data_IF_405619210310
#
_entry.id   IF_405619210310
#
_cell.length_a   1.000
_cell.length_b   1.000
_cell.length_c   1.000
_cell.angle_alpha   90.00
_cell.angle_beta   90.00
_cell.angle_gamma   90.00
#
_symmetry.space_group_name_H-M   'P 1'
#
loop_
_entity.id
_entity.type
_entity.pdbx_description
1 polymer ?
#
# COMPACT_ATOMS: atom_id res chain seq x y z
N UNK A 1 -38.77 1.45 -60.87
CA UNK A 1 -38.97 2.04 -59.66
C UNK A 1 -38.09 1.11 -58.54
N UNK A 2 -37.30 1.30 -58.22
CA UNK A 2 -36.21 0.26 -57.24
C UNK A 2 -37.00 0.14 -56.03
N UNK A 3 -37.02 -0.83 -55.23
CA UNK A 3 -37.16 -0.03 -53.27
C UNK A 3 -37.09 -2.09 -53.11
N UNK A 4 -35.37 -2.39 -52.98
CA UNK A 4 -34.38 -2.75 -51.91
C UNK A 4 -35.32 -3.72 -50.98
N UNK A 5 -34.82 -4.85 -51.19
CA UNK A 5 -34.45 -6.39 -50.42
C UNK A 5 -33.77 -5.16 -48.71
N UNK A 6 -34.20 -5.01 -47.65
CA UNK A 6 -34.14 -4.82 -46.87
C UNK A 6 -32.97 -6.62 -45.79
N UNK A 7 -31.87 -6.52 -45.98
CA UNK A 7 -30.74 -7.00 -45.70
C UNK A 7 -31.00 -7.02 -44.06
N UNK A 8 -31.71 -7.67 -42.90
CA UNK A 8 -31.04 -7.56 -41.35
C UNK A 8 -29.82 -8.06 -41.35
N UNK A 9 -28.83 -7.05 -41.65
CA UNK A 9 -27.87 -7.19 -40.55
C UNK A 9 -27.48 -7.82 -39.12
N UNK A 10 -27.64 -8.98 -39.21
CA UNK A 10 -27.50 -9.63 -38.11
C UNK A 10 -26.52 -9.00 -36.99
N UNK A 11 -26.93 -8.08 -35.75
CA UNK A 11 -26.01 -7.58 -35.34
C UNK A 11 -25.37 -8.44 -34.46
N UNK A 12 -23.76 -8.55 -34.79
CA UNK A 12 -22.78 -9.52 -34.40
C UNK A 12 -22.61 -8.68 -32.74
N UNK A 13 -23.49 -9.66 -32.12
CA UNK A 13 -23.43 -9.61 -30.47
C UNK A 13 -21.73 -9.17 -30.27
N UNK A 14 -21.06 -8.83 -29.52
CA UNK A 14 -19.83 -8.54 -29.19
C UNK A 14 -19.55 -9.67 -28.44
N UNK A 15 -19.19 -10.39 -28.18
CA UNK A 15 -18.58 -11.60 -27.01
C UNK A 15 -18.28 -11.12 -25.97
N UNK A 16 -19.75 -11.54 -25.33
CA UNK A 16 -19.56 -10.84 -23.62
C UNK A 16 -18.55 -11.81 -23.07
N UNK A 17 -17.68 -11.34 -22.45
CA UNK A 17 -16.23 -12.03 -21.66
C UNK A 17 -17.14 -13.19 -20.44
N UNK A 18 -17.60 -14.03 -20.23
CA UNK A 18 -18.17 -14.91 -19.31
C UNK A 18 -17.26 -14.72 -17.80
N UNK A 19 -16.25 -13.62 -17.68
CA UNK A 19 -15.69 -13.55 -16.55
C UNK A 19 -14.91 -12.07 -15.95
N UNK A 20 -15.05 -11.66 -15.09
CA UNK A 20 -14.47 -10.33 -14.62
C UNK A 20 -13.20 -10.63 -14.10
N UNK A 21 -12.19 -9.69 -14.10
CA UNK A 21 -10.68 -9.23 -14.18
C UNK A 21 -11.17 -7.76 -12.91
N UNK A 22 -10.65 -8.22 -11.55
CA UNK A 22 -10.31 -6.36 -11.08
C UNK A 22 -8.57 -6.81 -10.50
N UNK A 23 -8.44 -5.31 -11.33
CA UNK A 23 -8.83 -4.52 -11.70
C UNK A 23 -9.14 -4.61 -13.51
N UNK A 24 -10.13 -4.38 -13.77
CA UNK A 24 -10.41 -4.52 -15.26
C UNK A 24 -9.07 -4.10 -15.89
N UNK A 25 -9.10 -4.90 -16.87
CA UNK A 25 -7.55 -4.98 -17.83
C UNK A 25 -7.70 -3.69 -19.21
N UNK A 26 -7.14 -3.11 -19.30
CA UNK A 26 -7.18 -1.87 -20.45
C UNK A 26 -7.33 -1.81 -21.91
N UNK A 27 -6.53 -3.47 -22.27
CA UNK A 27 -6.81 -3.96 -23.68
C UNK A 27 -7.18 -5.41 -23.54
N UNK A 28 -8.49 -6.09 -23.81
CA UNK A 28 -8.35 -7.72 -24.26
C UNK A 28 -8.97 -7.64 -25.31
N UNK A 29 -8.27 -8.60 -26.61
CA UNK A 29 -8.24 -9.02 -27.86
C UNK A 29 -9.35 -10.30 -27.88
N UNK A 30 -10.08 -10.80 -28.20
CA UNK A 30 -10.14 -11.54 -28.53
C UNK A 30 -9.97 -12.38 -29.41
N UNK A 31 -9.79 -13.75 -29.48
CA UNK A 31 -9.14 -14.64 -30.50
C UNK A 31 -10.07 -15.65 -30.96
N UNK A 32 -10.21 -16.15 -32.18
CA UNK A 32 -11.24 -17.68 -32.42
C UNK A 32 -10.17 -18.57 -31.80
N UNK A 33 -10.99 -19.96 -31.10
CA UNK A 33 -10.91 -20.90 -30.56
C UNK A 33 -10.52 -21.18 -28.89
N UNK A 34 -10.24 -21.81 -28.85
CA UNK A 34 -10.07 -22.25 -27.01
C UNK A 34 -8.96 -22.78 -26.54
N UNK A 35 -8.73 -22.64 -25.74
CA UNK A 35 -7.08 -23.17 -25.22
C UNK A 35 -7.77 -24.10 -23.94
N UNK A 36 -7.51 -25.60 -24.10
CA UNK A 36 -7.66 -26.22 -22.98
C UNK A 36 -6.54 -26.77 -22.57
N UNK A 37 -6.30 -26.29 -21.37
CA UNK A 37 -5.57 -26.51 -20.51
C UNK A 37 -5.15 -27.81 -19.73
N UNK A 38 -4.12 -29.01 -19.88
CA UNK A 38 -4.84 -30.24 -18.81
C UNK A 38 -4.51 -29.86 -17.17
N UNK A 39 -5.20 -31.45 -16.71
CA UNK A 39 -5.27 -31.38 -15.27
C UNK A 39 -3.89 -31.48 -14.44
N UNK A 40 -3.36 -32.01 -15.27
CA UNK A 40 -1.82 -32.00 -15.01
C UNK A 40 -0.37 -31.35 -16.12
N UNK A 41 0.15 -30.45 -15.87
CA UNK A 41 0.97 -29.62 -16.83
C UNK A 41 1.56 -29.32 -15.99
N UNK A 42 2.52 -28.33 -16.20
CA UNK A 42 3.67 -27.06 -15.61
C UNK A 42 3.58 -25.93 -15.97
N UNK A 43 3.56 -25.30 -15.17
CA UNK A 43 3.76 -23.63 -15.14
C UNK A 43 5.54 -23.49 -15.13
N UNK A 44 6.28 -23.04 -16.53
CA UNK A 44 7.63 -22.85 -16.48
C UNK A 44 8.06 -21.14 -16.25
N UNK A 45 8.77 -21.09 -15.27
CA UNK A 45 9.28 -19.46 -15.34
C UNK A 45 10.62 -19.40 -16.41
N UNK A 46 10.89 -18.59 -17.10
CA UNK A 46 11.96 -18.69 -17.31
C UNK A 46 13.26 -17.78 -17.14
N UNK A 47 14.35 -18.34 -16.67
CA UNK A 47 15.51 -17.25 -16.27
C UNK A 47 15.49 -16.22 -16.60
N UNK A 48 15.77 -14.99 -15.75
CA UNK A 48 15.70 -13.68 -15.77
C UNK A 48 14.39 -13.15 -14.65
N UNK A 49 13.18 -13.98 -14.71
CA UNK A 49 11.36 -13.42 -14.26
C UNK A 49 11.79 -12.52 -12.74
N UNK A 50 13.21 -12.84 -11.71
CA UNK A 50 13.43 -12.61 -10.72
C UNK A 50 12.44 -12.89 -9.27
N UNK A 51 11.90 -13.85 -9.85
CA UNK A 51 10.88 -14.73 -9.03
C UNK A 51 12.20 -15.98 -8.11
N UNK A 52 12.53 -15.56 -7.34
CA UNK A 52 13.87 -16.70 -6.85
C UNK A 52 12.64 -17.88 -6.17
N UNK A 53 11.61 -17.49 -5.44
CA UNK A 53 10.75 -18.75 -4.77
C UNK A 53 9.83 -19.41 -6.05
N UNK A 54 9.80 -18.88 -7.20
CA UNK A 54 8.40 -18.95 -7.66
C UNK A 54 7.62 -18.72 -7.19
N UNK A 55 6.90 -18.02 -6.69
CA UNK A 55 5.48 -17.40 -5.81
C UNK A 55 4.41 -17.72 -6.79
N UNK A 56 4.60 -16.58 -8.38
CA UNK A 56 3.75 -16.51 -9.03
C UNK A 56 3.56 -18.06 -9.65
N UNK A 57 4.23 -18.54 -9.85
CA UNK A 57 3.81 -20.20 -10.47
C UNK A 57 3.35 -21.12 -9.96
N UNK A 58 3.45 -20.98 -8.53
CA UNK A 58 2.84 -21.92 -6.88
C UNK A 58 1.65 -20.99 -7.13
N UNK A 59 1.25 -20.05 -7.24
CA UNK A 59 0.18 -19.15 -7.11
C UNK A 59 -1.30 -19.71 -7.99
N UNK A 60 -0.42 -19.58 -9.05
CA UNK A 60 -1.65 -20.71 -10.28
C UNK A 60 -1.23 -22.24 -10.18
N UNK A 61 -0.51 -22.58 -9.93
CA UNK A 61 -0.77 -24.03 -9.81
C UNK A 61 -1.76 -24.08 -8.54
N UNK A 62 -1.58 -23.82 -7.36
CA UNK A 62 -2.47 -23.57 -6.06
C UNK A 62 -3.73 -23.70 -6.79
N UNK A 63 -4.12 -22.56 -7.54
CA UNK A 63 -5.62 -21.82 -7.94
C UNK A 63 -6.34 -23.13 -8.20
N UNK A 64 -5.51 -23.80 -9.76
CA UNK A 64 -5.79 -24.81 -10.92
C UNK A 64 -6.02 -26.13 -9.72
N UNK A 65 -5.19 -26.55 -8.54
CA UNK A 65 -5.50 -27.41 -7.79
C UNK A 65 -6.50 -27.44 -7.15
N UNK A 66 -7.35 -25.94 -6.29
CA UNK A 66 -8.07 -25.30 -5.39
C UNK A 66 -9.42 -26.08 -6.31
N UNK A 67 -9.34 -25.23 -7.43
CA UNK A 67 -10.75 -25.05 -8.51
C UNK A 67 -11.05 -25.86 -9.35
N UNK A 68 -9.93 -26.94 -10.20
CA UNK A 68 -10.02 -27.61 -11.12
C UNK A 68 -9.99 -29.12 -10.45
N UNK A 69 -9.11 -29.56 -9.08
CA UNK A 69 -8.31 -30.48 -8.78
C UNK A 69 -7.40 -30.85 -9.69
N UNK A 70 -6.73 -30.30 -10.25
CA UNK A 70 -5.29 -30.39 -10.90
C UNK A 70 -4.17 -30.25 -10.09
N UNK A 71 -2.66 -31.22 -10.68
CA UNK A 71 -1.89 -31.25 -10.12
C UNK A 71 -0.76 -30.47 -11.12
N UNK A 72 -0.13 -29.15 -10.66
CA UNK A 72 0.40 -28.59 -11.50
C UNK A 72 2.14 -28.73 -11.33
N UNK A 73 2.89 -29.59 -11.79
CA UNK A 73 4.66 -28.92 -11.80
C UNK A 73 4.72 -27.39 -11.75
N UNK A 74 6.08 -26.80 -11.08
CA UNK A 74 6.34 -25.76 -11.05
C UNK A 74 8.25 -25.79 -11.38
N UNK A 75 8.49 -25.07 -12.82
CA UNK A 75 10.01 -25.76 -13.49
C UNK A 75 10.26 -24.16 -13.93
N UNK A 76 11.85 -24.66 -14.36
CA UNK A 76 12.46 -23.09 -14.42
C UNK A 76 13.47 -23.60 -15.44
N UNK A 77 13.00 -22.82 -16.77
CA UNK A 77 14.22 -23.20 -17.88
C UNK A 77 13.39 -22.43 -19.23
N UNK A 78 14.00 -22.80 -20.08
CA UNK A 78 13.69 -21.93 -21.48
C UNK A 78 12.81 -22.24 -22.08
N UNK A 79 12.10 -23.53 -21.92
CA UNK A 79 11.42 -24.33 -22.85
C UNK A 79 9.44 -24.19 -22.47
N UNK A 80 9.09 -23.88 -23.34
CA UNK A 80 7.53 -23.41 -23.22
C UNK A 80 6.71 -24.89 -22.78
N UNK A 81 6.09 -24.10 -22.11
CA UNK A 81 4.97 -25.68 -21.38
C UNK A 81 3.49 -24.79 -21.41
N UNK A 82 2.64 -25.68 -20.94
CA UNK A 82 1.29 -25.06 -20.78
C UNK A 82 0.82 -23.64 -20.47
N UNK A 83 1.90 -23.03 -19.23
CA UNK A 83 2.10 -22.05 -19.10
C UNK A 83 3.16 -21.73 -18.90
N UNK A 84 3.98 -20.64 -19.40
CA UNK A 84 5.06 -20.14 -19.72
C UNK A 84 5.32 -18.42 -19.59
N UNK A 85 6.00 -17.84 -17.92
CA UNK A 85 6.15 -16.84 -17.44
C UNK A 85 7.46 -16.70 -17.72
N UNK A 86 7.48 -14.85 -18.61
CA UNK A 86 9.04 -14.41 -18.78
C UNK A 86 8.89 -13.32 -19.18
N UNK A 87 9.77 -12.68 -19.06
CA UNK A 87 10.22 -11.01 -19.08
C UNK A 87 10.24 -10.20 -20.40
N UNK A 88 10.37 -9.16 -20.65
CA UNK A 88 11.13 -8.99 -21.73
C UNK A 88 10.74 -7.29 -21.39
N UNK A 89 11.85 -6.32 -21.55
CA UNK A 89 12.43 -4.82 -20.58
C UNK A 89 11.78 -4.03 -21.91
N UNK A 90 12.08 -4.67 -22.92
CA UNK A 90 11.09 -3.43 -24.04
C UNK A 90 9.31 -3.11 -23.79
N UNK A 91 9.16 -3.64 -23.24
CA UNK A 91 7.58 -3.70 -22.50
C UNK A 91 7.57 -2.08 -21.87
N UNK A 92 6.73 -1.68 -21.80
CA UNK A 92 6.13 -0.12 -20.66
C UNK A 92 6.36 -0.79 -19.54
N UNK A 93 7.40 0.30 -18.46
CA UNK A 93 7.17 -0.13 -17.07
C UNK A 93 5.64 -0.39 -16.53
N UNK A 94 5.96 -1.53 -15.81
CA UNK A 94 4.44 -2.37 -15.00
C UNK A 94 3.56 -2.73 -15.81
N UNK A 95 3.96 -3.17 -17.33
CA UNK A 95 3.10 -3.79 -18.40
C UNK A 95 3.26 -5.39 -18.30
N UNK A 96 2.12 -5.49 -18.52
CA UNK A 96 2.03 -7.46 -19.27
C UNK A 96 1.30 -7.45 -20.54
N UNK A 97 1.61 -8.30 -21.12
CA UNK A 97 1.01 -9.21 -22.34
C UNK A 97 0.69 -10.82 -21.59
N UNK A 98 -0.66 -10.91 -21.46
CA UNK A 98 -1.57 -12.60 -21.25
C UNK A 98 -1.79 -12.81 -22.78
N UNK A 99 -0.91 -13.59 -23.20
CA UNK A 99 -1.49 -14.47 -24.69
C UNK A 99 -1.77 -15.74 -24.03
N UNK A 100 -3.35 -16.20 -24.62
CA UNK A 100 -3.95 -17.62 -24.74
C UNK A 100 -4.41 -17.68 -25.85
N UNK A 101 -3.29 -19.19 -26.78
CA UNK A 101 -3.67 -20.13 -27.57
C UNK A 101 -3.89 -21.13 -27.79
N UNK A 102 -4.37 -22.12 -28.99
CA UNK A 102 -4.69 -23.23 -28.52
C UNK A 102 -3.33 -24.09 -27.87
N UNK A 103 -1.94 -23.73 -28.36
CA UNK A 103 -1.11 -24.44 -27.70
C UNK A 103 -0.40 -24.35 -26.18
N UNK A 104 -1.44 -23.16 -25.71
CA UNK A 104 -1.22 -22.38 -24.23
C UNK A 104 -1.10 -21.16 -23.92
N UNK A 105 -0.95 -20.64 -22.76
CA UNK A 105 -0.57 -19.77 -22.00
C UNK A 105 0.91 -19.36 -22.10
N UNK A 106 0.60 -17.66 -22.57
CA UNK A 106 2.41 -17.13 -21.98
C UNK A 106 1.91 -16.05 -21.43
N UNK A 107 2.78 -15.25 -20.36
CA UNK A 107 2.83 -14.32 -19.65
C UNK A 107 3.93 -13.67 -19.80
N UNK A 108 3.93 -11.97 -20.23
CA UNK A 108 5.00 -11.41 -20.55
C UNK A 108 5.58 -10.38 -19.48
N UNK A 109 5.87 -10.15 -18.96
CA UNK A 109 5.37 -8.83 -18.03
C UNK A 109 7.46 -8.21 -18.29
N UNK A 110 7.61 -6.83 -18.43
CA UNK A 110 7.89 -5.66 -18.38
C UNK A 110 9.19 -5.99 -17.37
N UNK A 111 9.13 -6.79 -16.17
CA UNK A 111 9.74 -7.10 -15.69
C UNK A 111 9.13 -8.26 -14.32
N UNK A 112 9.69 -8.36 -12.81
CA UNK A 112 8.90 -8.99 -11.86
C UNK A 112 7.19 -8.91 -11.48
N UNK A 113 7.30 -7.39 -11.55
CA UNK A 113 5.71 -7.06 -11.47
C UNK A 113 4.94 -6.97 -12.56
N UNK A 114 5.49 -7.18 -13.67
CA UNK A 114 4.40 -7.35 -14.89
C UNK A 114 4.49 -8.68 -14.68
N UNK A 115 4.99 -9.73 -14.63
CA UNK A 115 4.73 -11.02 -14.81
C UNK A 115 4.18 -11.38 -13.32
N UNK A 116 3.94 -10.56 -11.98
CA UNK A 116 3.00 -10.78 -11.09
C UNK A 116 1.70 -10.29 -11.57
N UNK A 117 1.20 -9.27 -12.27
CA UNK A 117 0.02 -8.57 -12.76
C UNK A 117 -0.76 -9.09 -13.49
N UNK A 118 0.29 -9.95 -14.57
CA UNK A 118 -0.28 -10.90 -15.47
C UNK A 118 -0.95 -12.51 -15.15
N UNK A 119 0.21 -13.04 -14.38
CA UNK A 119 -0.50 -13.58 -13.06
C UNK A 119 -1.53 -13.78 -12.74
N UNK A 120 -1.84 -12.71 -11.82
CA UNK A 120 -2.99 -12.27 -10.98
C UNK A 120 -3.98 -12.50 -11.78
N UNK A 121 -3.93 -11.66 -13.07
CA UNK A 121 -5.40 -12.03 -13.92
C UNK A 121 -5.37 -13.26 -14.51
N UNK A 122 -5.02 -13.60 -15.19
CA UNK A 122 -4.76 -15.20 -15.50
C UNK A 122 -5.31 -16.15 -13.85
N UNK A 123 -5.16 -15.94 -13.25
CA UNK A 123 -5.48 -16.65 -11.99
C UNK A 123 -6.78 -16.18 -11.32
N UNK A 124 -7.60 -15.04 -11.78
CA UNK A 124 -8.94 -14.49 -11.81
C UNK A 124 -9.95 -15.09 -12.75
N UNK A 125 -9.09 -14.82 -13.61
CA UNK A 125 -9.78 -16.12 -15.11
C UNK A 125 -10.59 -17.50 -14.70
N UNK A 126 -9.05 -17.97 -14.38
CA UNK A 126 -9.11 -19.59 -14.01
C UNK A 126 -10.42 -20.27 -12.87
N UNK A 127 -9.85 -19.05 -11.98
CA UNK A 127 -10.94 -19.05 -10.70
C UNK A 127 -12.46 -18.99 -11.15
N UNK A 128 -13.39 -18.70 -12.28
CA UNK A 128 -14.40 -18.56 -12.43
C UNK A 128 -14.44 -19.21 -13.98
N UNK A 129 -13.64 -19.49 -14.78
CA UNK A 129 -14.24 -20.61 -16.10
C UNK A 129 -13.33 -22.15 -16.23
N UNK A 130 -12.39 -21.86 -15.14
CA UNK A 130 -11.33 -23.38 -14.53
C UNK A 130 -10.34 -23.12 -15.86
N UNK A 131 -10.18 -24.21 -17.02
CA UNK A 131 -9.14 -24.40 -17.27
C UNK A 131 -9.30 -24.59 -18.78
N UNK A 132 -10.41 -24.22 -19.90
CA UNK A 132 -10.89 -24.15 -20.58
C UNK A 132 -10.68 -22.61 -20.87
N UNK A 133 -9.94 -21.95 -21.55
CA UNK A 133 -10.13 -20.51 -21.34
C UNK A 133 -9.92 -20.34 -22.95
N UNK A 134 -11.37 -19.12 -23.28
CA UNK A 134 -11.21 -18.66 -24.68
C UNK A 134 -9.93 -17.93 -24.92
N UNK A 135 -9.52 -18.13 -26.45
CA UNK A 135 -8.12 -17.49 -27.19
C UNK A 135 -7.72 -15.77 -26.88
N UNK A 136 -7.27 -15.26 -26.47
CA UNK A 136 -6.89 -14.09 -26.50
C UNK A 136 -5.42 -13.65 -26.67
N UNK A 137 -5.40 -12.27 -26.36
CA UNK A 137 -4.61 -11.06 -25.97
C UNK A 137 -5.10 -10.53 -24.89
N UNK A 138 -4.35 -10.14 -23.69
CA UNK A 138 -4.45 -9.40 -22.69
C UNK A 138 -3.33 -8.49 -22.69
N UNK A 139 -3.26 -7.11 -22.83
CA UNK A 139 -2.45 -6.07 -23.16
C UNK A 139 -2.78 -5.31 -22.01
N UNK A 140 -1.74 -5.02 -20.69
CA UNK A 140 -2.71 -4.17 -19.44
C UNK A 140 -1.27 -3.55 -19.10
N UNK A 141 -1.39 -2.71 -18.26
CA UNK A 141 -0.72 -1.36 -17.31
C UNK A 141 -1.31 -0.77 -16.37
N UNK A 142 -1.05 -0.68 -15.19
CA UNK A 142 -1.45 0.50 -14.14
C UNK A 142 -1.82 2.02 -14.61
N UNK A 143 -2.49 2.55 -14.08
CA UNK A 143 -2.79 4.18 -14.20
C UNK A 143 -1.98 4.99 -13.45
N UNK A 144 -1.90 4.23 -12.16
CA UNK A 144 -0.61 4.92 -11.37
C UNK A 144 0.34 4.15 -10.91
N UNK A 145 1.71 4.01 -11.10
CA UNK A 145 2.53 3.17 -10.31
C UNK A 145 2.93 2.94 -9.25
N UNK A 146 2.51 3.60 -8.03
CA UNK A 146 1.82 3.65 -6.53
C UNK A 146 0.89 3.52 -6.43
N UNK A 147 0.45 2.09 -5.96
CA UNK A 147 -1.39 1.38 -5.67
C UNK A 147 -0.91 1.23 -4.12
N UNK A 148 -1.06 2.00 -3.34
CA UNK A 148 -0.83 2.11 -1.87
C UNK A 148 -2.00 1.26 -1.16
N UNK A 149 -1.78 0.27 -0.09
CA UNK A 149 -2.96 -0.09 0.87
C UNK A 149 -2.49 0.29 2.40
N UNK A 150 -3.18 1.41 3.37
CA UNK A 150 -3.11 1.62 4.76
C UNK A 150 -2.96 0.69 5.78
N UNK A 151 -2.70 0.01 6.20
CA UNK A 151 -3.02 -0.72 7.75
C UNK A 151 -3.21 0.32 8.96
N UNK A 152 -3.97 0.01 10.02
CA UNK A 152 -3.55 0.80 10.98
C UNK A 152 -3.32 -0.33 12.11
N UNK A 153 -2.50 -0.56 12.19
CA UNK A 153 -2.36 -1.62 13.68
C UNK A 153 -2.45 -2.08 15.11
N UNK A 154 -2.93 -0.36 15.60
CA UNK A 154 -2.85 0.45 16.47
C UNK A 154 -4.34 0.03 17.43
N UNK A 155 -5.43 0.63 16.49
CA UNK A 155 -6.67 1.47 17.24
C UNK A 155 -7.12 -0.19 17.14
N UNK A 156 -6.97 -1.25 16.75
CA UNK A 156 -7.90 -2.69 17.21
C UNK A 156 -6.78 -3.87 17.96
N UNK A 157 -6.87 -5.09 17.52
CA UNK A 157 -6.48 -6.26 17.98
C UNK A 157 -5.17 -5.86 17.11
N UNK A 158 -3.58 -6.43 17.49
CA UNK A 158 -2.56 -6.39 16.70
C UNK A 158 -2.87 -7.62 15.78
N UNK A 159 -2.99 -7.26 14.68
CA UNK A 159 -2.71 -8.72 13.43
C UNK A 159 -2.60 -9.58 13.83
N UNK A 160 -2.34 -11.23 13.47
CA UNK A 160 -1.65 -12.41 13.62
C UNK A 160 -0.70 -12.09 12.39
N UNK A 161 0.49 -12.73 12.16
CA UNK A 161 1.71 -12.76 11.26
C UNK A 161 0.85 -13.74 10.24
N UNK A 162 0.05 -14.59 10.66
CA UNK A 162 -0.98 -14.97 9.49
C UNK A 162 -1.87 -14.42 9.01
N UNK A 163 -2.50 -13.79 9.53
CA UNK A 163 -3.59 -12.63 9.00
C UNK A 163 -2.78 -11.37 8.15
N UNK A 164 -1.58 -10.88 8.66
CA UNK A 164 -0.87 -10.30 7.48
C UNK A 164 -0.54 -10.54 6.42
N UNK A 165 0.05 -11.98 6.16
CA UNK A 165 0.50 -12.87 5.14
C UNK A 165 -0.76 -12.74 4.34
N UNK A 166 -1.78 -13.20 4.89
CA UNK A 166 -3.24 -13.66 4.13
C UNK A 166 -3.49 -12.17 3.01
N UNK A 167 -3.06 -10.85 4.22
CA UNK A 167 -3.35 -9.90 3.27
C UNK A 167 -3.02 -9.38 2.33
N UNK A 168 -1.59 -9.55 2.70
CA UNK A 168 -0.84 -9.26 1.48
C UNK A 168 -0.79 -10.08 0.25
N UNK A 169 -1.16 -11.83 0.23
CA UNK A 169 -1.60 -12.45 -0.79
C UNK A 169 -2.84 -11.41 -1.64
N UNK A 170 -3.68 -10.99 -0.95
CA UNK A 170 -4.69 -9.90 -1.40
C UNK A 170 -4.66 -8.87 -1.98
N UNK A 171 -3.71 -8.18 -1.46
CA UNK A 171 -2.85 -7.13 -2.14
C UNK A 171 -2.51 -7.53 -3.35
N UNK A 172 -1.72 -8.33 -3.50
CA UNK A 172 -0.81 -9.18 -5.03
C UNK A 172 -2.12 -9.15 -5.63
N UNK A 173 -3.05 -10.66 -5.32
CA UNK A 173 -4.01 -10.57 -6.10
C UNK A 173 -5.03 -9.73 -6.77
N UNK A 174 -4.71 -8.33 -6.26
CA UNK A 174 -5.48 -7.19 -6.76
C UNK A 174 -4.87 -6.05 -6.78
N UNK A 175 -3.45 -6.27 -7.50
CA UNK A 175 -2.55 -5.64 -8.07
C UNK A 175 -2.00 -4.43 -7.12
N UNK A 176 -1.85 -4.83 -6.14
CA UNK A 176 -1.55 -3.73 -4.81
C UNK A 176 0.01 -3.66 -5.13
N UNK A 177 0.72 -2.63 -5.06
CA UNK A 177 2.48 -2.86 -5.06
C UNK A 177 2.85 -2.27 -3.84
N UNK A 178 1.91 -1.43 -3.09
CA UNK A 178 2.59 -0.85 -1.81
C UNK A 178 1.78 -1.10 -0.52
N UNK A 179 2.38 -1.58 1.05
CA UNK A 179 1.58 -2.09 1.80
C UNK A 179 1.98 -0.60 2.75
N UNK A 180 1.02 0.26 3.44
CA UNK A 180 2.08 0.78 4.70
C UNK A 180 1.44 0.60 5.76
N UNK A 181 2.52 0.16 7.27
CA UNK A 181 1.96 -0.53 7.89
C UNK A 181 2.26 0.87 9.67
N UNK A 182 0.93 1.17 9.88
CA UNK A 182 0.80 2.50 10.52
C UNK A 182 0.94 1.36 12.18
N UNK A 183 1.92 2.22 12.72
CA UNK A 183 2.96 1.82 14.25
C UNK A 183 2.06 2.72 15.08
N UNK A 184 1.92 2.32 16.57
CA UNK A 184 1.66 3.75 17.49
C UNK A 184 2.75 2.67 18.72
N UNK A 185 1.89 2.13 19.60
CA UNK A 185 2.30 1.35 20.96
C UNK A 185 2.01 -0.22 20.57
N UNK A 186 1.78 -0.72 19.08
CA UNK A 186 1.55 -2.05 19.04
C UNK A 186 2.82 -2.40 18.28
N UNK A 187 3.88 -2.31 18.00
CA UNK A 187 6.03 -2.35 18.16
C UNK A 187 6.31 -2.78 19.48
N UNK A 188 7.12 -3.52 19.59
CA UNK A 188 8.11 -3.77 21.01
C UNK A 188 9.76 -2.70 20.75
N UNK A 189 9.11 -1.56 20.84
CA UNK A 189 10.17 -0.59 21.16
C UNK A 189 10.94 -0.36 22.02
N UNK A 190 12.45 -0.25 22.44
CA UNK A 190 13.38 -1.04 23.04
C UNK A 190 13.49 0.45 23.79
N UNK A 191 13.23 -0.49 25.59
CA UNK A 191 13.04 0.68 27.00
C UNK A 191 11.80 1.17 26.83
N UNK A 192 10.71 0.83 26.09
CA UNK A 192 9.44 1.76 25.88
C UNK A 192 8.43 0.44 26.42
N UNK A 193 8.61 -0.39 27.52
CA UNK A 193 8.00 -1.43 28.02
C UNK A 193 6.49 -0.57 28.57
N UNK A 194 6.58 0.54 29.55
CA UNK A 194 5.02 0.89 29.68
C UNK A 194 4.27 0.96 28.60
N UNK A 195 4.67 1.25 27.59
CA UNK A 195 3.86 1.51 26.39
C UNK A 195 3.00 0.09 25.55
N UNK A 196 3.95 -0.71 25.78
CA UNK A 196 3.53 -1.95 24.48
C UNK A 196 3.30 -3.02 25.37
N UNK A 197 3.34 -3.14 26.68
CA UNK A 197 2.76 -4.08 27.33
C UNK A 197 1.24 -4.09 27.59
N UNK A 198 1.04 -5.50 27.33
CA UNK A 198 -0.49 -5.76 26.96
C UNK A 198 -1.23 -6.12 26.07
N UNK A 199 -0.46 -4.99 24.63
CA UNK A 199 -1.16 -4.99 23.65
C UNK A 199 -0.41 -6.12 22.34
N UNK A 200 0.06 -6.97 22.92
CA UNK A 200 0.86 -8.55 22.18
C UNK A 200 1.26 -7.36 20.92
N UNK A 201 2.20 -7.02 21.01
CA UNK A 201 2.81 -6.24 19.58
C UNK A 201 3.94 -6.84 19.08
N UNK A 202 3.93 -6.38 17.80
CA UNK A 202 4.54 -6.78 16.74
C UNK A 202 6.37 -6.71 17.50
N UNK A 203 7.18 -7.65 17.07
CA UNK A 203 8.51 -7.53 17.10
C UNK A 203 9.68 -7.19 16.02
N UNK A 204 10.55 -7.09 16.14
CA UNK A 204 11.72 -6.59 15.01
C UNK A 204 11.75 -8.12 13.96
N UNK A 205 11.31 -8.94 14.23
CA UNK A 205 11.33 -10.25 13.62
C UNK A 205 10.19 -10.45 13.15
N UNK A 206 9.12 -10.17 13.32
CA UNK A 206 8.02 -9.97 12.67
C UNK A 206 8.06 -8.84 11.42
N UNK A 207 8.37 -8.00 11.28
CA UNK A 207 8.86 -6.84 10.64
C UNK A 207 9.58 -7.42 9.54
N UNK A 208 10.14 -7.88 9.80
CA UNK A 208 11.72 -8.26 8.67
C UNK A 208 10.83 -9.73 7.92
N UNK A 209 10.39 -10.54 9.34
CA UNK A 209 9.29 -11.45 8.07
C UNK A 209 8.56 -10.90 7.23
N UNK A 210 7.33 -9.78 7.49
CA UNK A 210 6.94 -9.09 6.63
C UNK A 210 7.28 -8.59 5.52
N UNK A 211 8.22 -8.02 5.74
CA UNK A 211 9.03 -7.06 4.37
C UNK A 211 9.43 -8.19 3.78
N UNK A 212 10.01 -9.52 4.20
CA UNK A 212 10.40 -10.78 2.96
C UNK A 212 9.44 -11.22 2.30
N UNK A 213 7.92 -11.04 3.11
CA UNK A 213 7.29 -11.88 2.73
C UNK A 213 6.16 -11.18 1.29
N UNK A 214 6.25 -9.61 1.82
CA UNK A 214 6.03 -8.71 1.12
C UNK A 214 6.89 -8.20 -0.17
N UNK A 215 8.18 -7.99 0.00
CA UNK A 215 8.96 -8.28 -1.34
C UNK A 215 9.08 -9.34 -2.20
N UNK A 216 8.93 -10.62 -2.01
CA UNK A 216 7.95 -12.27 -2.37
C UNK A 216 7.37 -11.78 -3.32
N UNK A 217 6.58 -11.17 -3.15
CA UNK A 217 4.92 -11.20 -4.41
C UNK A 217 5.07 -9.12 -4.51
N UNK A 218 6.09 -8.49 -5.12
CA UNK A 218 6.38 -7.69 -5.22
C UNK A 218 5.47 -6.36 -4.45
N UNK A 219 5.15 -6.81 -3.38
CA UNK A 219 4.56 -5.57 -2.54
C UNK A 219 5.60 -4.83 -1.71
N UNK A 220 5.96 -3.25 -1.63
CA UNK A 220 6.70 -2.52 -0.91
C UNK A 220 6.01 -2.44 0.29
N UNK A 221 6.88 -2.81 1.29
CA UNK A 221 6.58 -2.50 2.85
C UNK A 221 6.76 -1.28 3.30
N UNK A 222 6.13 -0.43 3.56
CA UNK A 222 6.74 0.62 4.41
C UNK A 222 6.22 1.26 5.47
N UNK A 223 7.24 1.44 6.06
CA UNK A 223 6.78 1.49 7.73
C UNK A 223 6.56 3.21 8.14
N UNK A 224 5.23 3.17 8.52
CA UNK A 224 4.73 4.36 8.95
C UNK A 224 4.46 4.58 10.65
N UNK A 225 4.89 5.41 11.45
CA UNK A 225 4.99 5.83 12.74
C UNK A 225 4.59 6.59 12.98
N UNK A 226 3.56 7.06 14.25
CA UNK A 226 3.60 8.58 14.83
C UNK A 226 4.38 9.05 15.08
N UNK A 227 4.86 10.14 14.83
CA UNK A 227 6.44 10.97 15.72
C UNK A 227 5.52 12.00 15.97
N UNK A 228 4.25 12.63 16.46
CA UNK A 228 4.13 14.26 16.47
C UNK A 228 2.61 14.30 17.26
N UNK A 229 1.66 13.83 16.88
CA UNK A 229 0.07 13.59 16.87
C UNK A 229 0.01 11.98 17.85
N UNK A 230 -1.07 11.82 18.09
CA UNK A 230 -1.84 10.16 18.58
C UNK A 230 -0.59 9.70 19.46
N UNK A 231 -0.09 10.31 20.62
CA UNK A 231 1.21 9.70 21.61
C UNK A 231 0.06 8.61 22.72
N UNK A 232 -1.38 8.89 22.15
CA UNK A 232 -2.21 8.53 23.85
C UNK A 232 -1.58 7.22 24.64
N UNK A 233 -1.45 6.33 24.02
CA UNK A 233 -0.43 4.78 24.89
C UNK A 233 0.42 5.53 25.68
N UNK A 234 1.62 6.08 24.44
CA UNK A 234 2.49 6.74 24.94
C UNK A 234 2.77 7.52 26.21
N UNK A 235 2.08 8.82 26.03
CA UNK A 235 1.81 10.13 27.11
C UNK A 235 1.00 9.71 28.50
N UNK A 236 0.33 8.24 28.24
CA UNK A 236 -0.19 8.36 29.55
C UNK A 236 0.90 7.37 30.48
N UNK A 237 1.91 6.87 29.93
CA UNK A 237 2.91 6.36 30.83
C UNK A 237 3.81 6.98 31.51
N UNK A 238 3.81 6.67 32.66
CA UNK A 238 5.21 7.09 33.81
C UNK A 238 6.18 7.94 33.43
N UNK A 239 6.52 7.42 32.38
CA UNK A 239 8.04 7.35 31.94
C UNK A 239 7.82 8.78 30.72
N UNK A 240 6.84 8.73 30.29
CA UNK A 240 6.79 9.80 29.04
C UNK A 240 5.50 10.72 28.98
N UNK A 241 4.62 10.93 29.86
CA UNK A 241 3.44 12.20 30.35
C UNK A 241 3.66 13.41 30.33
N UNK A 242 5.65 13.10 30.89
CA UNK A 242 6.09 15.12 30.70
C UNK A 242 6.13 15.18 29.09
N UNK A 243 5.86 14.58 28.55
CA UNK A 243 6.84 15.02 27.10
C UNK A 243 5.29 15.49 26.28
N UNK A 244 4.30 15.56 26.81
CA UNK A 244 2.60 15.94 26.27
C UNK A 244 2.59 17.51 26.79
N UNK A 245 1.49 17.92 25.85
CA UNK A 245 1.23 19.49 25.93
C UNK A 245 0.53 19.61 27.64
N UNK A 246 -0.24 18.47 27.87
CA UNK A 246 -0.96 18.45 28.69
C UNK A 246 -0.72 16.89 29.43
N UNK A 247 0.41 16.97 30.50
CA UNK A 247 0.67 15.69 31.35
C UNK A 247 -0.15 15.70 32.48
N UNK A 248 -0.89 16.82 32.80
CA UNK A 248 -2.28 16.65 33.59
C UNK A 248 -3.39 15.36 33.41
N UNK A 249 -3.44 15.62 32.05
CA UNK A 249 -4.30 14.99 31.31
C UNK A 249 -3.93 13.43 31.26
N UNK A 250 -3.29 12.74 31.42
CA UNK A 250 -2.69 11.59 31.15
C UNK A 250 -3.48 10.04 32.10
N UNK A 251 -4.11 11.03 33.14
CA UNK A 251 -5.42 10.06 33.61
C UNK A 251 -6.52 9.87 33.39
N UNK A 252 -6.70 11.16 32.68
CA UNK A 252 -8.40 11.02 31.78
C UNK A 252 -8.91 9.74 31.92
N UNK A 253 -10.27 9.22 31.97
CA UNK A 253 -10.94 8.20 31.82
C UNK A 253 -10.86 8.14 29.84
N UNK A 254 -10.90 6.96 29.50
CA UNK A 254 -10.59 6.45 28.17
C UNK A 254 -12.11 7.06 27.50
N UNK A 255 -11.97 7.43 26.42
CA UNK A 255 -13.13 7.15 25.33
C UNK A 255 -12.26 7.43 23.91
N UNK A 256 -13.37 6.94 23.30
CA UNK A 256 -12.91 7.19 21.62
C UNK A 256 -12.56 8.46 21.38
N UNK A 257 -13.22 9.73 21.22
CA UNK A 257 -12.85 10.89 21.32
C UNK A 257 -11.33 11.10 22.06
N UNK A 258 -11.68 11.10 23.43
CA UNK A 258 -10.20 11.64 23.90
C UNK A 258 -8.82 10.84 23.57
N UNK A 259 -8.92 9.69 22.66
CA UNK A 259 -8.03 9.10 22.28
C UNK A 259 -7.58 9.59 21.11
N UNK A 260 -8.40 10.06 20.34
CA UNK A 260 -8.28 10.95 18.68
C UNK A 260 -7.96 12.24 19.17
N UNK A 261 -8.59 12.98 19.91
CA UNK A 261 -8.40 14.91 19.98
C UNK A 261 -7.49 14.87 20.51
N UNK A 262 -6.34 14.80 21.42
CA UNK A 262 -5.54 14.68 21.99
C UNK A 262 -4.43 13.82 22.14
N UNK A 263 -3.12 14.11 23.09
CA UNK A 263 -1.59 13.65 22.69
C UNK A 263 -0.84 14.01 22.09
N UNK A 264 -0.69 15.36 21.82
CA UNK A 264 0.53 15.85 21.07
C UNK A 264 1.69 15.97 21.50
N UNK A 265 2.89 16.29 21.66
CA UNK A 265 4.01 16.23 21.94
C UNK A 265 4.12 17.89 22.41
N UNK A 266 5.09 17.79 23.52
CA UNK A 266 5.27 19.29 23.61
C UNK A 266 6.44 19.33 22.91
N UNK A 267 6.62 20.03 22.07
CA UNK A 267 8.00 20.49 21.20
C UNK A 267 9.41 21.61 22.37
N UNK A 268 8.33 22.26 22.98
CA UNK A 268 9.38 23.14 23.90
C UNK A 268 10.38 22.28 24.70
N UNK A 269 10.31 20.46 24.57
CA UNK A 269 10.78 19.99 25.09
C UNK A 269 11.72 19.29 24.66
N UNK A 270 12.60 19.33 24.33
CA UNK A 270 14.01 19.13 23.25
C UNK A 270 14.30 16.96 23.54
N UNK A 271 13.41 16.58 25.07
CA UNK A 271 13.28 15.20 24.83
C UNK A 271 12.01 14.59 24.20
N UNK A 272 11.50 15.75 23.48
CA UNK A 272 10.28 15.11 22.65
C UNK A 272 10.71 14.63 21.01
N UNK A 273 11.90 15.67 20.67
CA UNK A 273 12.24 15.30 20.04
C UNK A 273 13.41 13.92 19.87
N UNK A 274 13.33 13.60 20.51
CA UNK A 274 14.64 12.90 20.58
C UNK A 274 13.67 11.38 20.97
N UNK A 275 12.19 11.25 21.56
CA UNK A 275 11.54 10.35 21.39
C UNK A 275 10.90 9.97 20.18
N UNK A 276 10.71 11.08 18.98
CA UNK A 276 10.28 10.78 18.11
C UNK A 276 11.15 10.64 16.69
N UNK A 277 12.11 10.84 17.46
CA UNK A 277 14.07 10.24 16.42
C UNK A 277 14.39 8.82 16.95
N UNK A 278 14.28 8.65 18.38
CA UNK A 278 14.33 7.07 18.83
C UNK A 278 13.59 6.15 18.17
N UNK A 279 12.35 6.61 17.84
CA UNK A 279 10.99 5.66 17.36
C UNK A 279 11.51 5.36 15.47
N UNK A 280 11.83 6.26 15.45
CA UNK A 280 12.21 6.61 13.66
C UNK A 280 13.72 5.58 13.45
N UNK A 281 14.26 5.74 14.51
CA UNK A 281 15.89 4.75 14.39
C UNK A 281 15.14 3.69 14.51
N UNK A 282 14.71 3.23 15.33
CA UNK A 282 14.31 1.55 15.32
C UNK A 282 13.75 1.10 14.66
N UNK A 283 12.57 1.64 13.81
CA UNK A 283 11.84 0.95 12.94
C UNK A 283 11.98 1.32 11.54
N UNK A 284 13.02 2.20 10.87
CA UNK A 284 13.59 2.41 9.74
C UNK A 284 14.45 1.35 9.58
N UNK A 285 15.60 0.47 10.11
CA UNK A 285 16.30 -0.31 9.58
C UNK A 285 15.51 -1.78 9.41
N UNK A 286 14.46 -1.84 9.79
CA UNK A 286 13.50 -3.13 9.52
C UNK A 286 12.79 -3.26 8.07
N UNK A 287 12.97 -2.50 7.36
CA UNK A 287 12.15 -2.16 6.20
C UNK A 287 13.06 -2.16 5.16
N UNK A 288 12.69 -2.75 4.07
CA UNK A 288 13.61 -2.48 2.45
C UNK A 288 13.40 -0.96 2.07
N UNK A 289 11.86 -0.47 2.18
CA UNK A 289 11.21 0.62 1.57
C UNK A 289 12.59 1.82 2.35
N UNK A 290 12.94 2.45 0.83
CA UNK A 290 13.33 4.10 1.11
C UNK A 290 12.34 4.96 1.86
N UNK A 291 11.25 4.59 1.68
CA UNK A 291 10.40 5.44 2.09
C UNK A 291 10.00 5.55 3.61
N UNK A 292 9.69 6.32 4.26
CA UNK A 292 9.22 6.43 5.78
C UNK A 292 8.25 7.62 6.08
N UNK A 293 7.26 7.07 6.77
CA UNK A 293 5.97 7.79 6.34
C UNK A 293 5.82 8.24 8.40
N UNK A 294 6.59 9.43 8.65
CA UNK A 294 6.60 9.74 9.91
C UNK A 294 4.87 10.31 10.79
N UNK A 295 4.05 10.46 9.82
CA UNK A 295 2.67 10.98 9.80
C UNK A 295 2.67 12.49 9.90
N UNK A 296 2.85 12.75 11.34
CA UNK A 296 2.71 14.01 11.75
C UNK A 296 1.09 14.88 11.06
N UNK A 297 0.17 14.32 11.44
CA UNK A 297 -1.01 14.44 11.18
C UNK A 297 -1.69 14.94 12.57
N UNK A 298 -2.81 15.81 13.10
CA UNK A 298 -4.16 15.58 14.47
C UNK A 298 -3.56 16.37 15.30
N UNK A 299 -2.11 17.29 15.00
CA UNK A 299 -1.60 18.12 16.38
C UNK A 299 -2.64 18.96 17.23
N UNK A 300 -3.76 18.45 17.33
CA UNK A 300 -4.41 19.49 17.91
C UNK A 300 -4.29 20.17 19.42
N UNK A 301 -3.48 19.79 19.93
CA UNK A 301 -2.69 20.20 21.52
C UNK A 301 -1.72 21.30 21.13
N UNK A 302 -1.26 21.18 20.08
CA UNK A 302 -0.28 22.15 19.59
C UNK A 302 -0.39 23.46 20.25
N UNK A 303 0.46 24.09 20.72
CA UNK A 303 0.34 25.22 21.16
C UNK A 303 -0.75 26.37 22.25
N UNK A 304 -1.68 25.07 22.75
CA UNK A 304 -2.65 25.11 23.85
C UNK A 304 -2.13 24.75 24.93
N UNK A 305 -1.46 23.88 25.36
CA UNK A 305 -0.74 23.51 26.84
C UNK A 305 0.55 24.02 26.72
N UNK A 306 1.19 23.21 27.21
CA UNK A 306 3.38 23.64 27.90
C UNK A 306 3.73 24.61 26.54
N UNK A 307 3.49 24.51 25.31
CA UNK A 307 4.01 25.51 24.67
C UNK A 307 3.40 26.60 24.38
N UNK A 308 2.20 26.90 24.98
CA UNK A 308 1.27 28.25 24.70
C UNK A 308 1.82 29.28 24.42
N UNK A 309 3.47 29.19 25.13
CA UNK A 309 3.98 30.82 25.50
C UNK A 309 4.63 31.03 24.40
N UNK A 310 5.08 29.65 23.24
CA UNK A 310 6.09 29.51 22.42
C UNK A 310 4.89 30.01 21.01
N UNK A 311 3.79 29.09 21.27
CA UNK A 311 2.95 29.72 20.13
C UNK A 311 2.18 31.45 19.99
N UNK A 312 2.45 31.75 20.89
CA UNK A 312 1.88 33.20 21.15
C UNK A 312 2.97 34.17 20.32
N UNK A 313 4.18 33.58 20.92
CA UNK A 313 5.43 34.28 19.62
C UNK A 313 5.64 34.03 18.00
N UNK A 314 5.74 32.94 18.19
CA UNK A 314 6.10 32.16 17.00
C UNK A 314 4.57 32.05 15.83
N UNK A 315 3.57 31.66 16.24
CA UNK A 315 2.59 30.80 15.70
C UNK A 315 2.38 29.63 15.54
N UNK A 316 1.20 28.72 15.46
CA UNK A 316 1.61 27.47 15.31
C UNK A 316 1.53 26.61 14.00
N UNK A 317 1.55 27.41 12.99
CA UNK A 317 2.08 26.74 12.07
C UNK A 317 4.06 26.94 11.96
N UNK A 318 4.37 27.66 11.85
CA UNK A 318 5.74 27.92 12.27
C UNK A 318 6.66 26.99 13.39
N UNK A 319 5.67 26.83 14.28
CA UNK A 319 5.92 26.11 15.68
C UNK A 319 6.01 24.30 14.63
N UNK A 320 4.69 23.81 13.95
CA UNK A 320 4.41 22.82 13.45
C UNK A 320 5.82 22.56 12.38
N UNK A 321 5.82 23.37 11.33
CA UNK A 321 7.06 23.56 10.45
C UNK A 321 8.25 22.84 11.34
N UNK A 322 8.58 23.88 11.79
CA UNK A 322 9.99 23.77 12.62
C UNK A 322 10.44 22.33 12.86
N UNK A 323 9.23 21.76 13.58
CA UNK A 323 9.18 20.36 14.42
C UNK A 323 9.70 19.13 13.60
N UNK A 324 8.46 19.97 12.39
CA UNK A 324 8.25 18.69 11.10
C UNK A 324 9.73 18.62 9.97
N UNK A 325 10.26 19.73 9.64
CA UNK A 325 11.19 20.38 9.02
C UNK A 325 12.89 18.96 9.72
N UNK A 326 12.83 19.15 10.75
CA UNK A 326 13.55 18.70 11.68
C UNK A 326 13.85 17.11 11.78
N UNK A 327 12.46 16.43 11.69
CA UNK A 327 11.80 15.27 11.76
C UNK A 327 12.78 14.20 10.02
N UNK A 328 11.96 15.50 9.22
CA UNK A 328 11.81 15.15 7.79
C UNK A 328 13.79 15.00 7.56
N UNK A 329 14.53 16.39 7.85
CA UNK A 329 16.37 15.79 7.64
C UNK A 329 16.72 14.88 8.25
N UNK A 330 15.79 14.07 9.78
CA UNK A 330 16.62 13.13 10.25
C UNK A 330 16.22 11.96 9.82
N UNK A 331 15.40 11.85 8.52
CA UNK A 331 15.01 10.80 7.59
C UNK A 331 15.80 11.01 6.54
N UNK A 332 15.62 12.03 5.94
CA UNK A 332 16.69 12.36 4.86
C UNK A 332 18.16 12.31 4.76
N UNK A 333 18.50 12.40 5.99
CA UNK A 333 20.07 12.34 6.72
C UNK A 333 20.63 10.53 6.71
N UNK A 334 19.76 9.55 6.27
CA UNK A 334 19.67 8.83 6.68
C UNK A 334 19.52 7.56 5.31
N UNK A 335 19.05 8.68 4.27
CA UNK A 335 18.88 8.30 2.86
C UNK A 335 17.32 7.60 2.36
N UNK A 336 16.29 7.98 3.32
CA UNK A 336 15.37 7.64 2.93
C UNK A 336 13.50 8.92 2.48
N UNK A 337 13.35 8.63 1.39
CA UNK A 337 12.11 9.39 1.12
C UNK A 337 11.35 9.88 2.22
N UNK A 338 11.04 11.55 2.51
CA UNK A 338 9.69 11.52 3.85
C UNK A 338 8.60 11.71 3.11
N UNK A 339 7.75 10.73 4.12
CA UNK A 339 5.84 10.88 3.94
C UNK A 339 5.19 11.88 4.91
N UNK A 340 4.52 12.44 5.06
CA UNK A 340 3.84 12.84 5.89
C UNK A 340 2.31 13.17 5.26
N UNK A 341 1.10 13.29 6.60
CA UNK A 341 -0.02 13.48 6.31
C UNK A 341 -0.40 14.60 5.94
N UNK A 342 -1.02 15.53 4.95
CA UNK A 342 -0.99 16.64 4.48
C UNK A 342 -2.08 17.70 5.16
N UNK A 343 -2.86 17.18 5.97
CA UNK A 343 -3.89 18.00 6.77
C UNK A 343 -3.53 19.49 7.40
N UNK A 344 -2.35 19.77 8.37
CA UNK A 344 -1.88 20.69 8.47
C UNK A 344 -1.39 21.16 7.79
N UNK A 345 -0.97 20.54 6.68
CA UNK A 345 -0.19 21.52 5.48
C UNK A 345 -1.62 22.04 4.53
N UNK A 346 -2.54 21.40 4.69
CA UNK A 346 -4.02 22.36 3.87
C UNK A 346 -4.45 23.33 4.68
N UNK A 347 -4.07 22.99 6.28
CA UNK A 347 -4.72 24.32 7.15
C UNK A 347 -3.63 25.60 7.06
N UNK A 348 -2.60 24.96 6.54
CA UNK A 348 -1.12 26.33 7.01
C UNK A 348 -0.62 25.85 5.58
N UNK A 349 -0.68 26.68 4.51
CA UNK A 349 -0.85 26.24 3.04
C UNK A 349 1.13 26.82 3.02
N UNK A 350 1.62 27.77 3.75
CA UNK A 350 2.50 28.44 4.02
C UNK A 350 4.00 27.60 4.19
N UNK A 351 3.52 26.00 5.07
CA UNK A 351 4.30 25.09 5.62
C UNK A 351 4.88 24.15 4.05
N UNK A 352 4.38 24.35 2.78
CA UNK A 352 4.70 23.80 2.06
C UNK A 352 6.05 24.42 1.42
N UNK A 353 6.55 25.33 1.78
CA UNK A 353 7.17 26.21 1.14
C UNK A 353 8.38 26.60 2.16
N UNK A 354 8.08 26.25 3.12
CA UNK A 354 9.14 26.12 4.32
C UNK A 354 10.09 24.78 4.34
N UNK A 355 8.62 23.41 4.11
CA UNK A 355 9.24 21.88 4.14
C UNK A 355 9.91 21.52 3.43
N UNK A 356 11.07 20.54 3.68
CA UNK A 356 12.07 19.92 2.02
C UNK A 356 10.86 19.70 1.36
N UNK A 357 11.44 19.67 -0.08
CA UNK A 357 10.76 19.67 -1.51
C UNK A 357 10.36 18.19 -1.40
N UNK A 358 11.40 17.18 -0.99
CA UNK A 358 11.50 15.84 -1.46
C UNK A 358 10.25 14.67 -0.05
N UNK A 359 9.62 15.87 0.26
CA UNK A 359 7.90 14.73 0.98
C UNK A 359 7.23 14.37 -0.29
N UNK A 360 6.84 13.37 0.25
CA UNK A 360 5.15 13.00 -0.37
C UNK A 360 4.72 13.08 0.51
N UNK A 361 3.01 14.12 0.00
CA UNK A 361 2.43 14.20 1.22
C UNK A 361 0.98 12.82 0.76
N UNK A 362 0.27 12.45 1.65
CA UNK A 362 -0.83 11.44 1.58
C UNK A 362 -2.10 12.67 2.33
N UNK A 363 -2.65 13.05 1.33
CA UNK A 363 -3.78 13.61 1.17
C UNK A 363 -4.89 12.27 1.45
N UNK A 364 -5.24 12.13 2.50
CA UNK A 364 -6.58 11.90 3.36
C UNK A 364 -7.89 12.71 2.52
N UNK A 365 -8.65 12.47 2.56
CA UNK A 365 -9.96 12.76 2.33
C UNK A 365 -11.25 11.56 3.13
N UNK A 366 -11.76 12.10 4.32
CA UNK A 366 -12.83 11.12 4.89
C UNK A 366 -14.69 11.20 4.37
N UNK A 367 -14.79 12.51 4.07
CA UNK A 367 -16.18 13.09 3.77
C UNK A 367 -17.16 12.35 2.88
N UNK A 368 -18.41 12.08 2.79
CA UNK A 368 -18.93 11.52 1.90
C UNK A 368 -18.89 11.97 0.32
N UNK A 369 -18.84 13.57 0.44
CA UNK A 369 -18.84 14.55 -0.50
C UNK A 369 -17.40 15.09 -0.78
N UNK A 370 -16.72 14.28 -1.25
CA UNK A 370 -15.23 14.89 -1.49
C UNK A 370 -15.37 15.05 -2.73
N UNK A 371 -14.57 16.71 -2.91
CA UNK A 371 -14.27 17.50 -4.29
C UNK A 371 -12.15 17.16 -4.56
N UNK A 372 -12.35 17.69 -5.74
CA UNK A 372 -10.77 17.89 -6.40
C UNK A 372 -10.09 18.88 -5.54
N UNK A 373 -10.80 19.82 -4.61
CA UNK A 373 -10.13 20.69 -4.20
C UNK A 373 -9.00 20.34 -3.48
N UNK A 374 -8.58 20.00 -2.43
CA UNK A 374 -7.35 19.67 -1.75
C UNK A 374 -6.18 19.22 -2.39
N UNK A 375 -6.97 18.38 -3.53
CA UNK A 375 -5.88 17.63 -4.07
C UNK A 375 -5.30 18.92 -5.07
N UNK A 376 -6.33 19.02 -5.77
CA UNK A 376 -5.85 20.80 -6.45
C UNK A 376 -4.77 21.61 -5.54
N UNK A 377 -5.25 21.98 -4.71
CA UNK A 377 -4.77 22.68 -3.90
C UNK A 377 -2.78 22.15 -3.82
N UNK A 378 -2.53 20.62 -3.23
CA UNK A 378 -1.40 20.71 -2.98
C UNK A 378 -0.69 20.49 -4.57
N UNK A 379 -1.53 19.62 -5.74
CA UNK A 379 -0.75 20.02 -6.90
C UNK A 379 -0.65 21.60 -7.64
N UNK A 380 -1.52 22.51 -7.38
CA UNK A 380 -0.73 23.50 -7.78
C UNK A 380 0.48 24.41 -6.74
N UNK A 381 0.40 23.88 -5.84
CA UNK A 381 1.56 24.11 -4.99
C UNK A 381 2.77 23.08 -5.15
N UNK A 382 2.46 22.73 -6.21
CA UNK A 382 3.98 21.61 -7.03
C UNK A 382 4.45 20.75 -6.18
N UNK A 383 3.17 20.24 -4.87
CA UNK A 383 3.74 19.55 -3.83
C UNK A 383 3.60 17.63 -4.87
N UNK A 384 4.09 16.54 -4.58
CA UNK A 384 4.38 15.40 -4.78
C UNK A 384 3.13 14.57 -3.86
N UNK A 385 2.16 14.15 -3.89
CA UNK A 385 0.88 13.98 -3.17
C UNK A 385 0.83 12.44 -3.41
N UNK A 386 -0.08 11.77 -2.59
CA UNK A 386 -0.68 9.74 -2.88
C UNK A 386 -1.95 10.84 -2.20
N UNK A 387 -3.34 10.11 -3.45
CA UNK A 387 -4.22 9.97 -2.65
C UNK A 387 -4.62 9.39 -2.07
N UNK A 388 -5.24 9.57 -0.59
CA UNK A 388 -5.67 8.67 0.40
C UNK A 388 -7.16 8.85 0.72
N UNK A 389 -7.79 8.79 -0.90
CA UNK A 389 -9.61 8.56 -0.54
C UNK A 389 -9.77 7.64 0.25
N UNK A 390 -11.04 7.74 1.57
CA UNK A 390 -11.78 6.98 1.96
C UNK A 390 -12.43 6.26 1.07
N UNK A 391 -12.09 4.60 1.11
CA UNK A 391 -13.08 3.79 0.10
C UNK A 391 -14.04 3.65 1.25
N UNK A 392 -15.35 4.64 0.85
CA UNK A 392 -16.59 4.41 1.04
C UNK A 392 -17.50 3.45 0.30
N UNK A 393 -17.64 2.13 1.43
CA UNK A 393 -18.86 1.61 0.81
C UNK A 393 -19.79 2.63 1.57
N UNK A 394 -20.37 3.26 0.39
CA UNK A 394 -21.82 3.84 0.84
C UNK A 394 -23.24 2.61 0.58
N UNK A 395 -22.99 2.53 1.63
CA UNK A 395 -24.40 1.70 1.96
C UNK A 395 -25.21 3.28 2.25
N UNK A 396 -25.83 3.09 1.00
CA UNK A 396 -27.23 3.72 0.80
C UNK A 396 -28.21 2.88 0.60
#
# INVERSE_FOLDING_TARGET
>A
MQRSKGYVAAMVQEPTLEWHVIPEPTNVEPLVGTCSLPLSGTVVEQRGADDAEAVFARQLADDIKRVCGGRWQVASGEVQREVTLRTSPSLGDWSYVLEVSPDGVVITGSGFEGVRDGVQTLRQIIRQIGLTIPCMVIRDRPAFSTRGYYLDVTRGRVPSMAWLKSWVDRLCFYKYNQFQLYIEHTFQFNGLSEVWRGADPLTSSDILELDSYCAARGIELVPSVSTFGHHYTALRTRQLRDLGEFPEDADRPFSLIERMTHHTLNITDERSYEFSTSLIDELMPLFRSRKFNICADETFDLGKGRSKQESAKRGVGAMYADFVERLCRHVDDRGHDVMVWADVALEHPEIIDTLPKNITWLNWQYEPDVDDGTTAALADAGATQMVCRRCGAGMR
#
